data_IF_326431195967
#
_entry.id   IF_326431195967
#
_cell.length_a   1.000
_cell.length_b   1.000
_cell.length_c   1.000
_cell.angle_alpha   90.00
_cell.angle_beta   90.00
_cell.angle_gamma   90.00
#
_symmetry.space_group_name_H-M   'P 1'
#
loop_
_entity.id
_entity.type
_entity.pdbx_description
1 polymer ?
#
# COMPACT_ATOMS: atom_id res chain seq x y z
N UNK A 1 -25.18 23.59 66.08
CA UNK A 1 -26.56 23.77 67.04
C UNK A 1 -26.89 22.43 66.54
N UNK A 2 -27.94 22.00 66.59
CA UNK A 2 -28.67 20.30 66.65
C UNK A 2 -29.84 20.56 66.41
N UNK A 3 -30.68 20.23 64.77
CA UNK A 3 -31.54 20.65 64.28
C UNK A 3 -33.11 20.46 65.51
N UNK A 4 -33.16 19.20 65.83
CA UNK A 4 -34.25 18.95 66.26
C UNK A 4 -34.26 19.62 67.88
N UNK A 5 -33.26 20.17 68.51
CA UNK A 5 -33.45 20.95 69.60
C UNK A 5 -33.97 22.50 69.50
N UNK A 6 -33.18 23.18 68.13
CA UNK A 6 -33.42 24.32 67.42
C UNK A 6 -35.03 24.21 66.94
N UNK A 7 -35.59 23.44 66.21
CA UNK A 7 -36.64 23.49 65.98
C UNK A 7 -37.76 22.95 67.40
N UNK A 8 -37.75 22.44 68.41
CA UNK A 8 -38.68 21.97 69.08
C UNK A 8 -38.68 23.77 69.79
N UNK A 9 -37.55 24.81 70.33
CA UNK A 9 -37.45 26.06 70.65
C UNK A 9 -38.57 26.63 69.72
N UNK A 10 -38.45 26.70 68.52
CA UNK A 10 -39.03 27.35 67.55
C UNK A 10 -40.72 27.23 67.71
N UNK A 11 -41.01 25.94 67.87
CA UNK A 11 -41.97 25.33 68.16
C UNK A 11 -42.93 25.72 69.53
N UNK A 12 -42.10 25.94 70.54
CA UNK A 12 -42.24 26.22 71.71
C UNK A 12 -42.07 27.69 71.98
N UNK A 13 -41.89 28.62 70.79
CA UNK A 13 -42.07 29.76 70.97
C UNK A 13 -40.64 30.74 71.42
N UNK A 14 -39.56 29.96 72.34
CA UNK A 14 -38.83 29.83 73.18
C UNK A 14 -37.06 30.48 72.47
N UNK A 15 -37.66 30.19 70.91
CA UNK A 15 -36.03 29.94 70.14
C UNK A 15 -35.71 31.85 69.86
N UNK A 16 -34.62 31.61 70.10
CA UNK A 16 -33.63 33.11 69.70
C UNK A 16 -33.55 33.25 68.17
N UNK A 17 -33.14 34.37 67.73
CA UNK A 17 -33.51 35.00 66.48
C UNK A 17 -32.53 34.33 65.72
N UNK A 18 -31.44 34.17 66.10
CA UNK A 18 -29.84 33.01 65.38
C UNK A 18 -30.81 31.75 65.22
N UNK A 19 -31.60 31.01 65.95
CA UNK A 19 -31.92 29.89 66.18
C UNK A 19 -33.22 29.34 65.04
N UNK A 20 -33.74 30.15 65.22
CA UNK A 20 -35.19 30.61 64.02
C UNK A 20 -34.54 30.88 62.65
N UNK A 21 -33.52 31.75 62.33
CA UNK A 21 -32.36 31.75 60.64
C UNK A 21 -32.09 30.55 60.42
N UNK A 22 -31.15 29.75 61.40
CA UNK A 22 -30.79 28.43 61.26
C UNK A 22 -32.03 27.47 61.02
N UNK A 23 -32.82 27.03 61.27
CA UNK A 23 -34.26 26.60 61.17
C UNK A 23 -35.13 26.59 59.96
N UNK A 24 -35.08 27.85 59.41
CA UNK A 24 -35.75 28.37 58.31
C UNK A 24 -34.60 28.20 57.38
N UNK A 25 -33.47 28.28 57.14
CA UNK A 25 -32.69 28.02 56.40
C UNK A 25 -32.65 25.93 56.09
N UNK A 26 -32.44 25.39 56.96
CA UNK A 26 -32.35 23.85 56.71
C UNK A 26 -33.66 23.66 56.23
N UNK A 27 -34.49 23.90 56.87
CA UNK A 27 -36.38 24.01 56.05
C UNK A 27 -35.54 24.24 54.82
N UNK A 28 -35.49 25.50 54.22
CA UNK A 28 -35.27 25.62 52.91
C UNK A 28 -34.37 24.87 51.72
N UNK A 29 -33.31 24.63 52.39
CA UNK A 29 -32.08 23.27 51.99
C UNK A 29 -33.22 21.93 51.71
N UNK A 30 -33.94 21.46 52.75
CA UNK A 30 -34.89 20.13 52.62
C UNK A 30 -36.01 20.34 51.68
N UNK A 31 -36.20 21.91 51.40
CA UNK A 31 -37.22 22.01 50.44
C UNK A 31 -36.58 21.77 48.63
N UNK A 32 -35.33 22.47 48.21
CA UNK A 32 -34.63 22.22 47.80
C UNK A 32 -34.03 21.01 47.08
N UNK A 33 -33.82 20.09 48.24
CA UNK A 33 -33.59 18.54 47.45
C UNK A 33 -35.18 18.04 47.28
N UNK A 34 -36.02 18.44 47.84
CA UNK A 34 -37.37 17.82 47.81
C UNK A 34 -37.65 17.93 46.49
N UNK A 35 -37.56 19.29 45.80
CA UNK A 35 -37.88 20.02 44.66
C UNK A 35 -36.86 19.34 43.13
N UNK A 36 -35.66 19.03 43.57
CA UNK A 36 -34.54 18.48 42.81
C UNK A 36 -34.94 16.82 42.67
N UNK A 37 -35.25 16.09 43.91
CA UNK A 37 -36.25 14.77 43.62
C UNK A 37 -37.35 14.50 42.97
N UNK A 38 -38.16 15.54 42.96
CA UNK A 38 -39.15 15.55 42.04
C UNK A 38 -39.32 15.98 40.77
N UNK A 39 -38.04 16.54 40.69
CA UNK A 39 -37.84 16.97 39.39
C UNK A 39 -37.10 15.73 38.66
N UNK A 40 -36.39 14.88 39.23
CA UNK A 40 -35.95 13.27 38.51
C UNK A 40 -37.26 12.80 38.29
N UNK A 41 -37.84 12.34 39.30
CA UNK A 41 -39.41 11.70 39.10
C UNK A 41 -40.22 12.37 37.66
N UNK A 42 -39.93 14.10 37.27
CA UNK A 42 -40.69 13.95 36.03
C UNK A 42 -39.75 12.99 34.73
N UNK A 43 -39.92 12.09 34.41
CA UNK A 43 -38.89 11.40 33.79
C UNK A 43 -39.19 12.49 32.12
N UNK A 44 -37.66 12.55 31.71
CA UNK A 44 -37.48 13.68 30.45
C UNK A 44 -38.25 13.40 29.12
N UNK A 45 -39.25 14.30 29.01
CA UNK A 45 -40.04 13.89 28.12
C UNK A 45 -39.38 14.34 27.07
N UNK A 46 -38.70 12.79 26.77
CA UNK A 46 -37.99 12.59 25.00
C UNK A 46 -39.13 12.58 24.21
N UNK A 47 -39.03 13.70 23.57
CA UNK A 47 -39.81 13.59 21.93
C UNK A 47 -39.35 11.71 21.06
N UNK A 48 -40.49 11.32 20.89
CA UNK A 48 -40.32 10.20 20.54
C UNK A 48 -39.25 10.02 19.56
N UNK A 49 -38.10 9.63 20.10
CA UNK A 49 -37.09 9.35 18.87
C UNK A 49 -36.86 8.60 17.42
N UNK A 50 -37.12 9.47 16.70
CA UNK A 50 -37.04 9.05 15.43
C UNK A 50 -35.96 8.33 15.32
N UNK A 51 -37.14 6.86 14.99
CA UNK A 51 -35.81 5.59 15.15
C UNK A 51 -35.50 5.40 13.45
N UNK A 52 -35.54 5.96 12.51
CA UNK A 52 -35.34 6.42 11.33
C UNK A 52 -34.07 7.50 11.72
N UNK A 53 -33.75 8.41 12.09
CA UNK A 53 -32.67 9.31 12.05
C UNK A 53 -31.65 8.24 12.73
N UNK A 54 -32.06 7.52 13.91
CA UNK A 54 -30.82 6.58 14.58
C UNK A 54 -30.10 5.78 13.47
N UNK A 55 -30.99 5.08 12.99
CA UNK A 55 -30.41 3.96 12.36
C UNK A 55 -29.86 4.34 10.83
N UNK A 56 -30.26 5.92 10.70
CA UNK A 56 -29.44 6.31 9.59
C UNK A 56 -27.94 6.68 9.86
N UNK A 57 -27.68 7.58 10.89
CA UNK A 57 -26.53 8.02 11.73
C UNK A 57 -25.72 6.84 11.86
N UNK A 58 -26.38 5.63 12.67
CA UNK A 58 -25.67 4.37 12.95
C UNK A 58 -25.09 3.83 11.48
N UNK A 59 -25.97 3.85 10.54
CA UNK A 59 -25.62 2.88 9.43
C UNK A 59 -24.88 3.83 8.54
N UNK A 60 -24.37 5.26 8.68
CA UNK A 60 -23.37 6.21 8.05
C UNK A 60 -22.10 5.85 8.53
N UNK A 61 -22.21 6.27 10.33
CA UNK A 61 -20.55 5.87 10.92
C UNK A 61 -20.29 4.43 10.42
N UNK A 62 -21.31 3.59 10.46
CA UNK A 62 -20.28 2.39 10.32
C UNK A 62 -19.98 2.01 8.80
N UNK A 63 -20.57 2.56 7.95
CA UNK A 63 -20.38 2.69 6.50
C UNK A 63 -18.81 3.60 6.33
N UNK A 64 -18.56 4.73 6.72
CA UNK A 64 -17.53 5.51 7.02
C UNK A 64 -16.22 4.90 7.55
N UNK A 65 -16.83 4.11 8.87
CA UNK A 65 -15.58 3.20 9.51
C UNK A 65 -15.54 2.36 8.55
N UNK A 66 -16.42 1.32 7.71
CA UNK A 66 -15.87 -0.01 7.07
C UNK A 66 -15.24 0.68 5.73
N UNK A 67 -15.60 2.00 5.29
CA UNK A 67 -14.64 2.30 3.95
C UNK A 67 -13.63 2.73 4.40
N UNK A 68 -13.26 3.03 5.36
CA UNK A 68 -11.60 3.51 6.16
C UNK A 68 -10.61 2.35 6.48
N UNK A 69 -11.80 1.04 7.17
CA UNK A 69 -11.01 0.25 7.73
C UNK A 69 -10.51 -0.47 5.49
N UNK A 70 -11.14 -0.91 4.45
CA UNK A 70 -11.14 -0.96 3.57
C UNK A 70 -9.69 -0.38 3.00
N UNK A 71 -9.53 1.20 3.17
CA UNK A 71 -8.73 1.66 2.62
C UNK A 71 -7.62 1.95 3.23
N UNK A 72 -7.44 1.34 4.42
CA UNK A 72 -6.27 1.29 4.99
C UNK A 72 -5.53 -0.26 4.94
N UNK A 73 -6.41 -1.33 4.82
CA UNK A 73 -6.48 -2.96 4.20
C UNK A 73 -5.56 -2.42 2.71
N UNK A 74 -5.86 -1.74 1.60
CA UNK A 74 -5.77 -1.70 0.50
C UNK A 74 -4.38 -0.59 0.57
N UNK A 75 -3.96 0.35 1.41
CA UNK A 75 -3.21 1.05 1.50
C UNK A 75 -1.64 -0.48 2.07
N UNK A 76 -2.15 -1.27 2.82
CA UNK A 76 -1.14 -1.91 3.51
C UNK A 76 -0.66 -2.94 2.53
N UNK A 77 -2.05 -3.40 1.87
CA UNK A 77 -1.39 -4.69 0.51
C UNK A 77 -0.86 -4.12 -0.78
N UNK A 78 -0.47 -2.37 -0.74
CA UNK A 78 0.33 -1.91 -1.94
C UNK A 78 1.74 -1.58 -0.84
N UNK A 79 2.23 -1.45 0.34
CA UNK A 79 3.12 -1.67 0.71
C UNK A 79 4.20 -2.88 0.69
N UNK A 80 3.13 -4.20 1.40
CA UNK A 80 3.66 -5.10 1.30
C UNK A 80 3.94 -5.68 -0.15
N UNK A 81 2.81 -5.20 -1.12
CA UNK A 81 3.39 -5.88 -2.17
C UNK A 81 4.67 -5.08 -3.21
N UNK A 82 5.03 -3.85 -2.40
CA UNK A 82 5.86 -2.98 -2.99
C UNK A 82 7.16 -3.49 -2.31
N UNK A 83 7.33 -3.86 -0.72
CA UNK A 83 8.43 -4.34 -0.39
C UNK A 83 9.16 -5.87 -1.20
N UNK A 84 7.99 -6.42 -1.38
CA UNK A 84 8.39 -8.28 -1.50
C UNK A 84 8.51 -7.61 -3.40
N UNK A 85 8.26 -6.76 -4.18
CA UNK A 85 8.57 -6.57 -5.41
C UNK A 85 10.20 -6.03 -5.47
N UNK A 86 10.02 -4.76 -4.66
CA UNK A 86 11.33 -4.11 -4.18
C UNK A 86 12.30 -4.84 -3.94
N UNK A 87 12.40 -6.09 -3.06
CA UNK A 87 13.16 -6.96 -2.39
C UNK A 87 13.73 -8.17 -3.47
N UNK A 88 12.89 -8.64 -4.69
CA UNK A 88 13.01 -9.80 -5.29
C UNK A 88 13.45 -8.93 -6.52
N UNK A 89 13.12 -8.50 -7.28
CA UNK A 89 14.04 -7.58 -8.41
C UNK A 89 15.07 -6.43 -8.21
N UNK A 90 14.70 -6.00 -6.70
CA UNK A 90 16.21 -5.15 -6.44
C UNK A 90 17.50 -6.00 -6.07
N UNK A 91 17.15 -7.18 -5.25
CA UNK A 91 18.28 -8.21 -5.70
C UNK A 91 18.66 -9.30 -6.90
N UNK A 92 17.84 -9.22 -7.97
CA UNK A 92 18.21 -9.70 -9.13
C UNK A 92 18.84 -8.67 -10.16
N UNK A 93 18.57 -7.56 -9.68
CA UNK A 93 18.90 -6.48 -10.41
C UNK A 93 20.74 -6.22 -9.80
N UNK A 94 20.56 -6.29 -8.54
CA UNK A 94 22.13 -5.89 -7.84
C UNK A 94 22.93 -6.95 -8.37
N UNK A 95 22.48 -8.15 -8.40
CA UNK A 95 23.51 -9.02 -9.08
C UNK A 95 23.75 -9.51 -10.12
N UNK A 96 22.55 -9.16 -10.89
CA UNK A 96 22.59 -9.20 -12.44
C UNK A 96 24.15 -7.79 -12.71
N UNK A 97 24.03 -6.87 -12.72
CA UNK A 97 25.03 -5.89 -12.58
C UNK A 97 26.22 -5.92 -11.76
N UNK A 98 26.31 -6.77 -10.97
CA UNK A 98 27.42 -7.01 -10.63
C UNK A 98 28.34 -8.40 -11.35
N UNK A 99 27.58 -9.19 -11.68
CA UNK A 99 27.77 -10.31 -12.51
C UNK A 99 28.23 -10.07 -13.97
N UNK A 100 27.85 -9.02 -14.73
CA UNK A 100 28.20 -7.64 -16.14
C UNK A 100 29.47 -7.32 -16.17
N UNK A 101 30.11 -8.75 -17.34
CA UNK A 101 31.67 -8.53 -16.99
C UNK A 101 31.60 -8.08 -18.84
N UNK A 102 30.63 -7.88 -19.33
CA UNK A 102 30.71 -7.74 -21.07
C UNK A 102 30.48 -6.39 -21.37
N UNK A 103 31.13 -5.87 -21.76
CA UNK A 103 30.08 -4.16 -22.32
C UNK A 103 29.20 -4.54 -23.66
N UNK A 104 28.05 -3.40 -23.41
CA UNK A 104 26.96 -3.92 -24.62
C UNK A 104 27.99 -3.86 -26.26
N UNK A 105 28.99 -3.03 -26.45
CA UNK A 105 30.08 -2.97 -27.41
C UNK A 105 30.35 -4.10 -27.94
N UNK A 106 30.99 -5.32 -27.01
CA UNK A 106 31.75 -6.37 -27.02
C UNK A 106 30.54 -7.16 -26.92
N UNK A 107 29.34 -7.31 -26.52
CA UNK A 107 28.59 -8.36 -26.92
C UNK A 107 27.93 -8.20 -28.45
N UNK A 108 27.57 -6.69 -28.62
CA UNK A 108 27.31 -6.77 -30.40
C UNK A 108 28.19 -7.26 -31.09
N UNK A 109 29.83 -7.50 -30.60
CA UNK A 109 30.82 -7.68 -32.11
C UNK A 109 30.84 -9.01 -32.06
N UNK A 110 30.34 -9.58 -30.51
CA UNK A 110 30.31 -10.98 -30.68
C UNK A 110 28.96 -11.29 -31.14
N UNK A 111 27.38 -11.08 -31.28
CA UNK A 111 26.46 -11.33 -31.83
C UNK A 111 26.45 -10.89 -33.26
N UNK A 112 27.32 -10.02 -33.75
CA UNK A 112 27.48 -9.99 -35.11
C UNK A 112 28.40 -10.86 -35.73
N UNK A 113 29.64 -11.36 -35.33
CA UNK A 113 30.28 -12.44 -35.44
C UNK A 113 29.34 -13.63 -35.73
N UNK A 114 28.60 -13.80 -34.41
CA UNK A 114 27.26 -15.30 -34.12
C UNK A 114 26.56 -15.25 -36.18
N UNK A 115 25.74 -14.09 -36.08
CA UNK A 115 24.87 -14.09 -36.97
C UNK A 115 25.44 -13.93 -38.47
N UNK A 116 26.66 -13.50 -38.49
CA UNK A 116 27.61 -13.73 -40.22
C UNK A 116 27.77 -15.19 -40.40
N UNK A 117 28.57 -15.69 -39.18
CA UNK A 117 29.28 -17.22 -39.22
C UNK A 117 27.61 -18.17 -39.40
N UNK A 118 26.79 -18.26 -39.07
CA UNK A 118 25.27 -18.82 -39.09
C UNK A 118 24.76 -18.36 -40.64
N UNK A 119 25.09 -17.53 -41.36
CA UNK A 119 24.87 -17.17 -42.66
C UNK A 119 25.42 -17.26 -43.99
N UNK A 120 26.77 -17.25 -43.32
CA UNK A 120 27.72 -17.60 -44.28
C UNK A 120 28.02 -19.72 -44.63
N UNK A 121 27.36 -20.43 -43.31
CA UNK A 121 27.12 -21.61 -43.22
C UNK A 121 26.21 -22.07 -44.70
N UNK A 122 25.15 -20.93 -45.43
CA UNK A 122 24.48 -21.38 -45.96
C UNK A 122 24.47 -20.59 -47.20
N UNK A 123 25.26 -19.72 -47.06
CA UNK A 123 25.39 -18.59 -48.19
C UNK A 123 27.03 -17.94 -48.60
N UNK A 124 27.18 -18.10 -49.94
CA UNK A 124 28.85 -17.79 -50.48
C UNK A 124 28.62 -16.42 -50.71
N UNK A 125 29.16 -15.40 -50.24
CA UNK A 125 29.39 -14.14 -50.89
C UNK A 125 29.69 -13.27 -49.71
N UNK A 126 29.49 -11.77 -49.76
CA UNK A 126 29.70 -10.58 -49.21
C UNK A 126 28.68 -10.13 -48.42
N UNK A 127 28.50 -10.89 -46.89
CA UNK A 127 27.43 -10.50 -46.44
C UNK A 127 27.48 -9.13 -45.69
N UNK A 128 26.37 -8.26 -45.49
CA UNK A 128 26.45 -6.96 -44.87
C UNK A 128 25.14 -7.04 -43.64
N UNK A 129 25.57 -7.13 -42.24
CA UNK A 129 24.85 -7.22 -40.92
C UNK A 129 24.99 -5.66 -41.04
N UNK A 130 23.19 -5.36 -40.85
CA UNK A 130 22.27 -4.30 -40.22
C UNK A 130 21.71 -4.72 -38.59
N UNK A 131 22.35 -4.09 -38.16
CA UNK A 131 21.13 -4.03 -36.52
C UNK A 131 19.75 -3.39 -36.79
N UNK A 132 19.02 -4.24 -36.61
CA UNK A 132 17.35 -3.81 -36.78
C UNK A 132 17.42 -2.83 -35.28
N UNK A 133 17.36 -4.04 -34.09
CA UNK A 133 17.19 -3.25 -32.78
C UNK A 133 18.59 -3.85 -31.51
N UNK A 134 18.18 -3.29 -30.81
CA UNK A 134 19.24 -4.17 -29.85
C UNK A 134 18.39 -3.81 -27.95
N UNK A 135 18.18 -4.81 -27.63
CA UNK A 135 17.72 -4.79 -26.09
C UNK A 135 18.37 -5.62 -25.10
N UNK A 136 17.97 -5.31 -23.74
CA UNK A 136 18.86 -5.37 -22.43
C UNK A 136 17.83 -6.21 -21.38
N UNK A 137 18.02 -7.19 -21.29
CA UNK A 137 16.68 -7.93 -20.53
C UNK A 137 17.47 -8.43 -19.18
N UNK A 138 16.90 -8.58 -18.42
CA UNK A 138 17.01 -9.34 -17.23
C UNK A 138 16.39 -10.54 -17.13
N UNK A 139 17.47 -11.94 -16.78
CA UNK A 139 16.92 -13.00 -16.41
C UNK A 139 17.16 -13.12 -15.40
N UNK A 140 15.67 -13.61 -14.51
CA UNK A 140 15.76 -13.68 -12.87
C UNK A 140 15.70 -15.44 -13.11
N UNK A 141 17.19 -15.46 -12.06
CA UNK A 141 17.00 -17.08 -11.64
C UNK A 141 16.40 -17.81 -10.92
N UNK A 142 15.97 -18.95 -10.65
CA UNK A 142 15.33 -18.94 -9.20
C UNK A 142 15.68 -18.92 -7.83
N UNK A 143 17.33 -18.80 -8.38
CA UNK A 143 18.35 -18.50 -7.19
C UNK A 143 18.50 -16.86 -7.77
N UNK A 144 18.22 -15.88 -6.90
CA UNK A 144 18.47 -14.35 -7.95
C UNK A 144 19.34 -13.83 -7.66
N UNK A 145 20.93 -14.34 -7.08
CA UNK A 145 21.76 -14.36 -6.80
C UNK A 145 22.38 -14.52 -8.13
N UNK A 146 22.00 -15.51 -8.79
CA UNK A 146 23.00 -16.24 -10.05
C UNK A 146 22.26 -15.46 -11.47
N UNK A 147 20.93 -14.41 -11.48
CA UNK A 147 20.37 -13.85 -12.35
C UNK A 147 21.20 -12.59 -13.10
N UNK A 148 20.94 -12.52 -14.77
CA UNK A 148 22.08 -12.14 -15.52
C UNK A 148 20.93 -11.05 -16.38
N UNK A 149 21.90 -10.11 -17.05
CA UNK A 149 21.53 -9.65 -18.40
C UNK A 149 21.97 -10.49 -19.46
N UNK A 150 20.82 -10.61 -20.27
CA UNK A 150 21.25 -11.10 -21.67
C UNK A 150 20.93 -9.60 -22.62
N UNK A 151 21.81 -9.33 -23.57
CA UNK A 151 21.45 -8.59 -24.51
C UNK A 151 21.18 -9.23 -25.85
N UNK A 152 19.64 -9.16 -26.03
CA UNK A 152 19.29 -9.37 -27.58
C UNK A 152 19.37 -8.38 -28.52
N UNK A 153 19.88 -9.14 -29.93
CA UNK A 153 20.80 -8.62 -31.00
C UNK A 153 19.77 -8.72 -32.17
N UNK A 154 18.95 -7.86 -33.09
CA UNK A 154 18.31 -8.51 -34.11
C UNK A 154 19.12 -7.86 -35.29
N UNK A 155 19.84 -8.77 -36.18
CA UNK A 155 20.46 -8.42 -37.39
C UNK A 155 19.28 -9.03 -38.50
N UNK A 156 19.43 -8.04 -39.22
CA UNK A 156 19.37 -8.25 -40.88
C UNK A 156 20.43 -8.12 -41.69
N UNK A 157 20.65 -9.71 -42.32
CA UNK A 157 22.06 -9.77 -43.37
C UNK A 157 21.35 -9.97 -44.73
N UNK A 158 21.94 -9.02 -45.54
CA UNK A 158 21.55 -9.58 -47.12
C UNK A 158 22.18 -10.44 -47.49
N UNK A 159 22.29 -11.58 -48.15
CA UNK A 159 23.36 -12.62 -49.04
C UNK A 159 22.15 -12.46 -50.51
N UNK A 160 23.40 -11.69 -51.48
CA UNK A 160 23.10 -11.60 -52.84
C UNK A 160 21.51 -11.79 -53.23
N UNK A 161 21.07 -12.65 -52.88
CA UNK A 161 19.49 -12.34 -53.29
C UNK A 161 18.18 -12.59 -52.14
N UNK A 162 18.83 -13.02 -50.85
CA UNK A 162 17.88 -13.08 -49.75
C UNK A 162 18.23 -11.92 -48.32
N UNK A 163 17.26 -12.22 -48.02
CA UNK A 163 17.41 -11.31 -47.18
C UNK A 163 16.95 -12.25 -45.46
N UNK A 164 18.06 -12.36 -44.62
CA UNK A 164 18.24 -12.85 -42.93
C UNK A 164 17.77 -12.13 -42.34
N UNK A 165 16.67 -12.88 -41.86
CA UNK A 165 16.35 -12.16 -39.87
C UNK A 165 17.12 -13.40 -38.84
N UNK A 166 18.16 -12.58 -38.38
CA UNK A 166 18.75 -13.48 -37.19
C UNK A 166 18.84 -12.86 -35.50
N UNK A 167 18.42 -13.56 -34.83
CA UNK A 167 18.21 -13.27 -33.17
C UNK A 167 19.09 -13.97 -32.70
N UNK A 168 20.12 -12.72 -32.05
CA UNK A 168 21.47 -13.35 -31.09
C UNK A 168 21.26 -12.89 -29.93
N UNK A 169 21.19 -13.81 -28.63
CA UNK A 169 21.14 -13.35 -27.65
C UNK A 169 22.42 -13.72 -27.31
N UNK A 170 23.45 -13.40 -25.79
CA UNK A 170 24.06 -12.59 -25.99
C UNK A 170 24.52 -12.40 -23.70
N UNK A 171 25.06 -13.63 -23.50
CA UNK A 171 24.78 -13.53 -21.75
C UNK A 171 25.82 -12.66 -21.53
N UNK A 172 25.15 -11.50 -20.91
CA UNK A 172 26.14 -10.42 -20.41
C UNK A 172 27.53 -10.79 -18.97
N UNK A 173 27.27 -11.94 -18.56
CA UNK A 173 28.47 -12.87 -17.59
C UNK A 173 29.44 -13.95 -18.63
N UNK A 174 28.81 -14.30 -19.40
CA UNK A 174 29.56 -15.06 -19.55
C UNK A 174 30.75 -15.08 -21.57
N UNK A 175 29.32 -14.34 -22.53
CA UNK A 175 29.65 -14.05 -23.49
C UNK A 175 29.30 -15.30 -24.75
N UNK A 176 29.05 -15.86 -24.06
CA UNK A 176 28.04 -17.04 -24.85
C UNK A 176 27.13 -16.14 -25.64
N UNK A 177 27.51 -16.69 -26.82
CA UNK A 177 25.76 -15.86 -27.57
C UNK A 177 25.28 -17.26 -28.20
N UNK A 178 23.93 -17.23 -28.21
CA UNK A 178 23.12 -18.23 -29.01
C UNK A 178 22.04 -17.39 -29.73
N UNK A 179 21.72 -18.20 -30.95
CA UNK A 179 21.14 -17.90 -31.86
C UNK A 179 19.39 -18.21 -31.73
N UNK A 180 18.61 -17.07 -31.45
CA UNK A 180 17.12 -17.98 -30.62
C UNK A 180 16.45 -18.09 -31.79
N UNK A 181 16.55 -16.86 -33.21
CA UNK A 181 15.57 -17.10 -33.91
C UNK A 181 16.59 -16.58 -35.23
N UNK A 182 16.51 -17.33 -36.48
CA UNK A 182 16.83 -17.36 -38.09
C UNK A 182 15.74 -17.40 -38.93
N UNK A 183 15.10 -16.57 -39.39
CA UNK A 183 14.87 -16.35 -40.79
C UNK A 183 14.75 -16.10 -41.79
N UNK A 184 14.14 -16.27 -42.78
CA UNK A 184 14.61 -15.85 -44.21
C UNK A 184 13.65 -15.23 -45.24
N UNK A 185 13.51 -14.45 -45.59
CA UNK A 185 12.64 -13.85 -46.50
C UNK A 185 13.21 -13.81 -48.08
#
# INVERSE_FOLDING_TARGET
MRFDEAYEKVLNGTATEEEREYVREQVRKAEQIDNILRSEERAPVTAAVDTETVKKARKQVTMKGAAMIVMIVMLCLIVVAGAVCGGVFGTAVSSAKKAELISSEEARTIAEAAAVNRVAEREDGTLTPHIVDMDKELEIAPKLTDSVYVYTFDFRIMADRWLYEVEVEVNAKTGYAFISDFDRE
#
